data_IF_169227439301
#
_entry.id   IF_169227439301
#
_cell.length_a   1.000
_cell.length_b   1.000
_cell.length_c   1.000
_cell.angle_alpha   90.00
_cell.angle_beta   90.00
_cell.angle_gamma   90.00
#
_symmetry.space_group_name_H-M   'P 1'
#
loop_
_entity.id
_entity.type
_entity.pdbx_description
1 polymer ?
#
# COMPACT_ATOMS: atom_id res chain seq x y z
N UNK A 1 -18.03 -12.93 10.14
CA UNK A 1 -16.82 -12.48 11.39
C UNK A 1 -16.80 -10.62 11.18
N UNK A 2 -16.74 -10.13 12.04
CA UNK A 2 -16.79 -8.92 11.93
C UNK A 2 -15.17 -8.12 11.91
N UNK A 3 -14.54 -7.13 11.06
CA UNK A 3 -13.29 -7.23 10.75
C UNK A 3 -13.15 -5.66 10.96
N UNK A 4 -12.42 -5.17 11.64
CA UNK A 4 -11.63 -3.58 11.45
C UNK A 4 -10.75 -3.42 10.67
N UNK A 5 -10.22 -2.31 10.01
CA UNK A 5 -9.17 -1.95 9.72
C UNK A 5 -9.27 -0.33 10.11
N UNK A 6 -8.50 0.04 10.94
CA UNK A 6 -7.93 1.23 11.39
C UNK A 6 -6.94 2.07 11.16
N UNK A 7 -6.60 2.79 10.00
CA UNK A 7 -5.77 3.52 9.42
C UNK A 7 -5.60 4.72 9.64
N UNK A 8 -4.79 5.30 8.72
CA UNK A 8 -4.52 6.99 9.00
C UNK A 8 -5.13 7.68 7.97
N UNK A 9 -5.39 7.24 6.32
CA UNK A 9 -5.99 7.99 5.59
C UNK A 9 -6.96 7.06 5.14
N UNK A 10 -7.78 7.00 4.60
CA UNK A 10 -9.05 6.80 3.11
C UNK A 10 -9.42 7.98 2.30
N UNK A 11 -8.25 7.90 1.31
CA UNK A 11 -8.45 9.55 0.34
C UNK A 11 -8.04 9.38 -0.75
N UNK A 12 -6.95 8.55 -0.87
CA UNK A 12 -6.21 8.70 -2.15
C UNK A 12 -5.31 7.54 -2.49
N UNK A 13 -4.95 6.78 -3.44
CA UNK A 13 -4.13 5.58 -4.22
C UNK A 13 -3.38 5.53 -4.15
N UNK A 14 -3.13 5.15 -2.75
CA UNK A 14 -1.63 5.16 -2.54
C UNK A 14 -1.46 3.61 -1.53
N UNK A 15 0.11 3.15 -1.45
CA UNK A 15 0.13 1.61 -1.33
C UNK A 15 -0.22 1.83 0.62
N UNK A 16 -0.19 2.94 1.22
CA UNK A 16 -0.67 2.57 2.45
C UNK A 16 -1.98 2.40 2.75
N UNK A 17 -2.69 3.15 2.24
CA UNK A 17 -4.28 2.97 1.73
C UNK A 17 -4.95 1.65 0.98
N UNK A 18 -3.92 1.65 0.07
CA UNK A 18 -4.66 0.31 -1.32
C UNK A 18 -3.99 -0.82 -0.53
N UNK A 19 -3.63 -1.26 0.32
CA UNK A 19 -3.15 -2.58 1.24
C UNK A 19 -4.82 -3.03 2.25
N UNK A 20 -4.77 -2.20 2.61
CA UNK A 20 -5.65 -2.10 3.49
C UNK A 20 -6.98 -2.53 2.81
N UNK A 21 -7.84 -1.72 1.77
CA UNK A 21 -8.58 -1.86 1.08
C UNK A 21 -8.87 -3.18 0.53
N UNK A 22 -7.71 -3.86 -0.23
CA UNK A 22 -7.61 -4.70 -0.97
C UNK A 22 -7.86 -6.39 -0.04
N UNK A 23 -7.43 -5.82 1.43
CA UNK A 23 -7.39 -7.21 1.94
C UNK A 23 -9.22 -6.91 2.54
N UNK A 24 -9.62 -5.92 2.90
CA UNK A 24 -10.76 -5.75 3.27
C UNK A 24 -12.31 -5.94 2.05
N UNK A 25 -11.32 -5.91 0.44
CA UNK A 25 -12.50 -6.33 -0.09
C UNK A 25 -12.43 -7.75 -0.57
N UNK A 26 -10.91 -8.10 -0.29
CA UNK A 26 -11.06 -9.88 -0.58
C UNK A 26 -11.81 -10.52 0.76
N UNK A 27 -12.15 -10.11 2.31
CA UNK A 27 -12.49 -10.22 2.90
C UNK A 27 -13.92 -10.51 2.88
N UNK A 28 -15.03 -9.11 2.58
CA UNK A 28 -15.98 -8.61 2.43
C UNK A 28 -16.55 -9.52 1.32
N UNK A 29 -15.68 -9.80 0.21
CA UNK A 29 -16.16 -11.18 -0.69
C UNK A 29 -16.36 -11.91 -0.24
N UNK A 30 -15.76 -12.81 0.88
CA UNK A 30 -15.98 -13.94 1.67
C UNK A 30 -17.29 -14.25 2.30
N UNK A 31 -17.67 -13.20 2.81
CA UNK A 31 -19.28 -12.62 3.56
C UNK A 31 -18.75 -12.15 5.11
N UNK A 32 -17.46 -11.92 4.98
CA UNK A 32 -17.25 -11.24 6.41
C UNK A 32 -17.37 -9.61 6.54
N UNK A 33 -18.49 -9.08 7.68
CA UNK A 33 -18.54 -7.77 8.21
C UNK A 33 -17.39 -6.75 8.41
N UNK A 34 -16.93 -5.93 7.07
CA UNK A 34 -15.52 -5.40 6.94
C UNK A 34 -16.39 -3.92 7.44
N UNK A 35 -15.02 -3.09 8.28
CA UNK A 35 -15.25 -1.78 8.84
C UNK A 35 -13.81 -1.20 8.26
N UNK A 36 -13.52 0.09 7.65
CA UNK A 36 -12.73 0.56 7.24
C UNK A 36 -12.81 1.89 8.17
N UNK A 37 -12.51 2.30 9.01
CA UNK A 37 -12.51 3.28 10.47
C UNK A 37 -10.63 4.26 9.78
N UNK A 38 -10.92 5.45 9.28
CA UNK A 38 -9.64 6.30 8.88
C UNK A 38 -9.61 7.46 10.15
N UNK A 39 -8.77 8.15 10.08
CA UNK A 39 -8.19 9.73 10.50
C UNK A 39 -8.60 10.61 9.85
N UNK A 40 -8.61 10.38 8.22
CA UNK A 40 -9.14 11.75 7.39
C UNK A 40 -9.69 10.63 6.24
N UNK A 41 -10.41 10.32 5.78
CA UNK A 41 -11.72 10.18 4.79
C UNK A 41 -12.09 11.25 3.92
N UNK A 42 -12.12 10.91 2.58
CA UNK A 42 -12.19 11.78 0.99
C UNK A 42 -12.20 10.57 0.29
N UNK A 43 -12.68 11.67 -0.60
CA UNK A 43 -12.77 11.51 -2.55
C UNK A 43 -10.99 11.05 -3.00
N UNK A 44 -10.75 10.53 -3.83
CA UNK A 44 -11.90 9.37 -4.34
C UNK A 44 -11.93 8.21 -4.00
N UNK A 45 -10.84 8.04 -2.99
CA UNK A 45 -10.89 6.27 -2.67
C UNK A 45 -11.85 5.77 -1.76
N UNK A 46 -12.52 6.79 -0.81
CA UNK A 46 -13.80 6.03 -0.34
C UNK A 46 -15.12 6.08 -0.37
N UNK A 47 -15.68 6.36 -1.35
CA UNK A 47 -16.73 6.72 -2.43
C UNK A 47 -16.72 5.23 -2.94
N UNK A 48 -15.56 4.94 -3.32
CA UNK A 48 -15.24 3.88 -4.64
C UNK A 48 -15.41 2.18 -2.92
N UNK A 49 -14.72 2.41 -1.84
CA UNK A 49 -14.85 1.39 -0.91
C UNK A 49 -16.41 1.35 -0.63
N UNK A 50 -17.03 2.34 -0.10
CA UNK A 50 -18.45 2.28 0.67
C UNK A 50 -19.39 1.66 -0.88
N UNK A 51 -19.05 2.06 -1.93
CA UNK A 51 -20.06 1.36 -2.83
C UNK A 51 -19.95 -0.42 -3.17
N UNK A 52 -19.19 -0.82 -2.49
CA UNK A 52 -18.73 -2.18 -2.57
C UNK A 52 -19.63 -2.44 -1.43
N UNK A 53 -20.58 -1.87 -0.38
CA UNK A 53 -20.57 -2.46 0.82
C UNK A 53 -19.77 -2.28 1.67
N UNK A 54 -18.83 -2.45 2.05
CA UNK A 54 -17.95 -2.14 3.18
C UNK A 54 -18.21 -0.83 3.92
N UNK A 55 -18.50 -0.81 5.22
CA UNK A 55 -18.55 0.50 6.71
C UNK A 55 -17.50 1.25 6.21
N UNK A 56 -17.75 2.51 6.00
CA UNK A 56 -16.43 2.97 6.14
C UNK A 56 -16.86 3.92 7.03
N UNK A 57 -16.01 4.89 8.09
CA UNK A 57 -16.29 6.21 9.13
C UNK A 57 -14.87 6.86 9.26
N UNK A 58 -15.12 8.07 9.66
CA UNK A 58 -13.58 8.72 10.34
C UNK A 58 -13.71 8.99 12.18
N UNK A 59 -14.58 8.07 12.42
CA UNK A 59 -14.81 8.07 13.81
C UNK A 59 -14.05 6.87 14.62
N UNK A 60 -13.02 6.53 14.24
CA UNK A 60 -12.10 5.89 15.17
C UNK A 60 -12.37 5.18 16.78
N UNK A 61 -12.24 7.16 17.32
CA UNK A 61 -12.84 6.67 18.75
C UNK A 61 -13.87 6.29 19.29
N UNK A 62 -15.12 6.30 18.29
CA UNK A 62 -16.19 5.99 19.03
C UNK A 62 -16.31 3.79 18.67
N UNK A 63 -15.24 3.12 18.58
CA UNK A 63 -15.19 2.15 17.98
C UNK A 63 -14.38 1.33 18.90
N UNK A 64 -15.04 0.35 19.34
CA UNK A 64 -14.45 -0.52 20.27
C UNK A 64 -13.66 -1.61 19.71
N UNK A 65 -12.39 -1.99 20.12
CA UNK A 65 -11.87 -3.08 19.31
C UNK A 65 -12.22 -4.22 20.27
N UNK A 66 -12.75 -4.26 21.21
CA UNK A 66 -13.45 -6.31 21.32
C UNK A 66 -14.64 -6.48 20.65
N UNK A 67 -15.19 -5.55 19.89
CA UNK A 67 -16.55 -5.54 19.01
C UNK A 67 -16.04 -6.41 17.78
N UNK A 68 -15.05 -6.69 17.82
CA UNK A 68 -14.58 -7.53 16.03
C UNK A 68 -13.72 -8.54 16.46
N UNK A 69 -13.68 -9.89 15.33
CA UNK A 69 -13.14 -11.09 15.43
C UNK A 69 -11.31 -10.30 15.30
N UNK A 70 -10.97 -9.44 14.29
CA UNK A 70 -10.20 -9.18 13.95
C UNK A 70 -9.91 -7.69 13.72
N UNK A 71 -8.69 -6.68 13.76
CA UNK A 71 -8.22 -5.65 14.28
C UNK A 71 -7.03 -5.36 13.63
N UNK A 72 -7.03 -4.88 12.30
CA UNK A 72 -6.22 -4.39 11.61
C UNK A 72 -5.79 -2.93 11.83
N UNK A 73 -4.42 -2.96 12.48
CA UNK A 73 -3.96 -1.42 12.97
C UNK A 73 -2.88 -0.70 11.78
N UNK A 74 -3.28 0.36 11.12
CA UNK A 74 -1.76 0.78 10.64
C UNK A 74 -1.61 2.24 11.39
N UNK A 75 0.01 2.70 11.61
CA UNK A 75 0.08 4.04 11.91
C UNK A 75 -0.12 4.32 13.70
N UNK A 76 -0.78 4.76 14.30
CA UNK A 76 -0.68 5.22 15.56
C UNK A 76 -2.15 5.51 16.05
N UNK A 77 -3.07 3.79 15.00
CA UNK A 77 -4.30 4.21 15.11
C UNK A 77 -4.96 3.10 16.44
N UNK A 78 -4.14 2.37 16.97
CA UNK A 78 -4.52 1.26 17.92
C UNK A 78 -4.67 2.33 19.53
N UNK A 79 -4.00 3.41 19.92
CA UNK A 79 -4.61 4.36 20.96
C UNK A 79 -5.70 5.28 20.71
N UNK A 80 -6.54 5.08 19.69
CA UNK A 80 -7.29 6.12 19.47
C UNK A 80 -8.81 5.18 19.87
N UNK A 81 -9.04 3.80 19.67
CA UNK A 81 -9.84 2.91 19.75
C UNK A 81 -9.91 2.90 21.67
N UNK A 82 -11.12 2.37 21.72
CA UNK A 82 -12.04 2.28 22.55
C UNK A 82 -11.09 0.21 23.37
N UNK A 83 -11.40 0.11 24.26
CA UNK A 83 -11.02 -1.16 24.69
C UNK A 83 -11.89 -1.35 26.09
N UNK A 84 -13.35 -1.57 26.15
CA UNK A 84 -14.00 -1.95 27.05
C UNK A 84 -15.02 -3.47 26.73
N UNK A 85 -14.61 -4.55 27.37
CA UNK A 85 -15.88 -5.39 27.63
C UNK A 85 -17.09 -4.65 28.04
N UNK A 86 -17.95 -5.14 26.62
CA UNK A 86 -19.87 -4.83 26.63
C UNK A 86 -20.22 -5.88 26.32
N UNK A 87 -21.94 -6.16 26.72
CA UNK A 87 -22.69 -7.00 26.32
C UNK A 87 -22.10 -6.93 24.75
N UNK A 88 -21.99 -8.12 23.77
CA UNK A 88 -22.21 -8.89 22.44
C UNK A 88 -20.52 -8.12 22.32
N UNK A 89 -19.57 -8.05 22.57
CA UNK A 89 -17.89 -8.01 22.90
C UNK A 89 -17.29 -9.32 22.32
N UNK A 90 -16.40 -9.81 21.96
CA UNK A 90 -15.85 -10.94 21.57
C UNK A 90 -14.83 -11.38 22.91
N UNK A 91 -15.10 -12.75 22.17
CA UNK A 91 -14.08 -13.21 23.64
C UNK A 91 -12.75 -12.86 23.38
N UNK A 92 -12.49 -13.13 22.21
CA UNK A 92 -11.02 -12.61 21.55
C UNK A 92 -11.04 -12.05 19.98
N UNK A 93 -10.27 -11.22 20.25
CA UNK A 93 -9.44 -10.15 18.78
C UNK A 93 -8.32 -10.75 18.71
N UNK A 94 -8.82 -10.69 17.17
CA UNK A 94 -6.96 -11.28 16.82
C UNK A 94 -6.52 -9.89 16.27
N UNK A 95 -5.48 -8.91 17.12
CA UNK A 95 -4.63 -7.42 16.48
C UNK A 95 -3.49 -7.80 15.74
N UNK A 96 -3.51 -6.93 14.56
CA UNK A 96 -2.53 -6.82 13.26
C UNK A 96 -2.49 -5.52 13.19
N UNK A 97 -0.71 -5.53 14.01
CA UNK A 97 0.28 -4.12 13.49
C UNK A 97 0.67 -4.13 12.22
N UNK A 98 0.24 -3.48 10.91
CA UNK A 98 0.59 -3.38 9.48
C UNK A 98 1.54 -1.94 9.79
N UNK A 99 2.75 -2.57 9.07
CA UNK A 99 3.70 -1.11 8.58
C UNK A 99 3.98 -1.49 7.50
N UNK A 100 3.77 -0.54 6.65
CA UNK A 100 3.78 -0.34 5.15
C UNK A 100 5.16 0.30 4.50
N UNK A 101 5.56 1.61 5.85
CA UNK A 101 6.96 2.17 5.13
C UNK A 101 8.14 2.25 6.43
N UNK A 102 9.32 2.51 6.41
CA UNK A 102 10.38 2.77 7.38
C UNK A 102 10.29 4.47 7.29
N UNK A 103 10.06 5.31 6.22
CA UNK A 103 10.26 5.88 6.21
C UNK A 103 9.55 7.28 6.97
N UNK A 104 8.66 7.31 7.78
CA UNK A 104 7.43 8.47 8.68
C UNK A 104 7.61 7.84 9.85
N UNK A 105 7.90 8.80 10.69
CA UNK A 105 7.33 8.62 12.30
C UNK A 105 5.88 8.17 12.59
N UNK A 106 5.03 8.30 11.77
CA UNK A 106 3.79 7.52 11.92
C UNK A 106 3.52 5.61 11.35
N UNK A 107 4.93 5.77 10.57
CA UNK A 107 4.79 4.49 10.29
C UNK A 107 5.77 3.42 11.83
N UNK A 108 6.13 4.38 12.60
CA UNK A 108 6.75 3.25 13.95
C UNK A 108 6.18 3.02 14.45
N UNK A 109 6.53 1.85 15.42
CA UNK A 109 5.81 0.76 16.07
C UNK A 109 5.40 1.73 17.00
N UNK A 110 3.97 1.78 17.88
CA UNK A 110 3.44 2.18 18.91
C UNK A 110 4.19 1.61 20.47
N UNK A 111 4.49 2.55 21.36
CA UNK A 111 5.08 2.38 22.32
C UNK A 111 4.66 1.66 23.69
N UNK A 112 3.32 1.62 23.84
CA UNK A 112 2.45 0.49 24.62
C UNK A 112 1.40 -0.07 24.44
N UNK A 113 0.54 0.06 23.25
CA UNK A 113 -0.27 -0.88 22.99
C UNK A 113 -0.05 -1.47 22.20
N UNK A 114 0.94 -1.69 21.03
CA UNK A 114 1.60 -2.44 19.85
C UNK A 114 2.34 -3.68 20.84
N UNK A 115 3.47 -3.04 21.51
CA UNK A 115 3.88 -4.49 22.12
C UNK A 115 2.84 -5.18 23.00
N UNK A 116 1.69 -4.65 23.71
CA UNK A 116 0.98 -4.99 24.43
C UNK A 116 -0.36 -6.26 24.05
N UNK A 117 -0.49 -5.54 22.49
CA UNK A 117 -1.91 -6.20 21.37
C UNK A 117 -1.50 -6.93 20.54
N UNK A 118 -0.17 -6.56 20.02
CA UNK A 118 0.29 -7.16 18.90
C UNK A 118 0.17 -9.06 19.13
N UNK A 119 -0.72 -9.49 17.98
CA UNK A 119 -0.54 -10.87 18.15
C UNK A 119 0.41 -10.93 16.87
N UNK A 120 -0.02 -10.65 15.36
CA UNK A 120 0.81 -10.35 14.38
C UNK A 120 1.78 -9.20 14.23
N UNK A 121 3.02 -8.60 13.54
CA UNK A 121 3.28 -7.34 12.96
C UNK A 121 3.47 -7.99 11.85
N UNK A 122 3.01 -7.20 10.68
CA UNK A 122 3.50 -6.82 9.22
C UNK A 122 3.91 -6.27 9.11
N UNK A 123 5.43 -6.24 8.16
CA UNK A 123 5.98 -5.69 7.27
C UNK A 123 5.84 -6.22 5.89
N UNK A 124 6.15 -5.44 5.16
CA UNK A 124 5.91 -4.90 3.36
C UNK A 124 7.28 -5.57 2.80
N UNK A 125 8.66 -5.64 3.12
CA UNK A 125 9.46 -6.00 3.07
C UNK A 125 10.38 -6.45 4.35
N UNK A 126 11.39 -7.17 4.03
CA UNK A 126 12.54 -7.35 4.70
C UNK A 126 13.33 -6.53 4.70
N UNK A 127 13.80 -5.38 4.47
CA UNK A 127 14.32 -4.39 4.58
C UNK A 127 13.40 -3.71 5.90
N UNK A 128 12.03 -3.33 6.19
CA UNK A 128 11.26 -2.92 6.76
C UNK A 128 10.85 -3.86 7.93
N UNK A 129 11.22 -5.27 8.04
CA UNK A 129 11.48 -6.35 9.05
C UNK A 129 12.65 -5.97 9.83
N UNK A 130 13.51 -5.78 9.03
CA UNK A 130 15.32 -5.86 9.94
C UNK A 130 14.71 -4.23 10.46
N UNK A 131 14.21 -3.15 9.92
CA UNK A 131 14.09 -2.04 10.85
C UNK A 131 13.21 -2.19 11.98
N UNK A 132 12.55 -2.64 11.88
CA UNK A 132 11.24 -3.00 12.75
C UNK A 132 12.07 -3.75 13.96
N UNK A 133 12.73 -4.55 13.69
CA UNK A 133 13.86 -5.20 14.89
C UNK A 133 15.06 -4.46 15.48
N UNK A 134 15.10 -3.51 14.82
CA UNK A 134 16.38 -2.32 15.09
C UNK A 134 15.68 -1.52 16.40
N UNK A 135 13.99 -1.61 16.12
CA UNK A 135 12.89 -0.69 17.00
C UNK A 135 12.41 -1.39 18.10
N UNK A 136 12.95 -2.80 18.50
CA UNK A 136 13.01 -3.92 19.78
C UNK A 136 11.19 -4.24 19.37
N UNK A 137 10.82 -4.69 17.89
CA UNK A 137 9.86 -5.31 17.94
C UNK A 137 10.61 -7.25 17.47
N UNK A 138 9.85 -7.55 18.20
CA UNK A 138 10.42 -9.35 17.86
C UNK A 138 10.17 -9.81 16.68
N UNK A 139 11.69 -10.48 16.16
CA UNK A 139 11.47 -10.34 14.82
C UNK A 139 10.71 -11.88 14.46
N UNK A 140 10.44 -12.73 15.19
CA UNK A 140 9.36 -14.29 15.51
C UNK A 140 7.67 -13.67 14.99
N UNK A 141 7.49 -12.32 15.63
CA UNK A 141 6.01 -11.89 15.20
C UNK A 141 5.77 -11.35 14.07
N UNK A 142 6.72 -10.99 13.41
CA UNK A 142 7.10 -10.09 11.97
C UNK A 142 6.83 -11.20 10.87
N UNK A 143 6.14 -10.68 10.31
CA UNK A 143 5.38 -11.25 9.04
C UNK A 143 5.63 -10.68 7.27
N UNK A 144 6.58 -10.98 6.99
CA UNK A 144 6.78 -10.04 5.47
C UNK A 144 5.65 -10.31 4.73
N UNK A 145 4.78 -9.29 4.29
CA UNK A 145 3.35 -9.10 3.45
C UNK A 145 4.06 -8.09 2.58
N UNK A 146 4.60 -9.06 1.47
CA UNK A 146 5.43 -8.22 0.66
C UNK A 146 4.28 -7.20 -0.63
N UNK A 147 3.17 -7.03 -0.28
CA UNK A 147 2.36 -5.83 -0.75
C UNK A 147 1.59 -6.79 -2.01
N UNK A 148 0.89 -8.09 -1.99
CA UNK A 148 0.52 -9.19 -2.33
C UNK A 148 -0.57 -8.60 -3.99
N UNK A 149 -0.52 -9.10 -4.91
CA UNK A 149 -1.92 -8.54 -5.65
C UNK A 149 -2.89 -9.44 -5.26
N UNK A 150 -4.08 -8.41 -5.22
CA UNK A 150 -5.67 -9.11 -5.70
C UNK A 150 -5.48 -10.36 -6.58
N UNK A 151 -6.73 -11.65 -6.50
CA UNK A 151 -6.67 -12.25 -7.56
C UNK A 151 -6.97 -11.77 -8.75
N UNK A 152 -7.60 -10.96 -8.78
CA UNK A 152 -7.98 -10.07 -10.29
C UNK A 152 -6.95 -9.56 -11.16
N UNK A 153 -5.51 -9.16 -10.64
CA UNK A 153 -4.82 -9.42 -11.48
C UNK A 153 -3.70 -10.51 -12.01
N UNK A 154 -3.64 -11.67 -11.24
CA UNK A 154 -3.23 -12.79 -11.31
C UNK A 154 -3.88 -13.32 -12.82
N UNK A 155 -2.90 -13.34 -13.84
CA UNK A 155 -2.98 -13.65 -15.51
C UNK A 155 -3.25 -15.24 -15.52
N UNK A 156 -4.04 -15.93 -15.76
CA UNK A 156 -4.31 -17.23 -16.05
C UNK A 156 -3.48 -18.12 -17.20
N UNK A 157 -3.32 -17.33 -18.37
CA UNK A 157 -2.99 -17.73 -19.78
C UNK A 157 -1.52 -17.76 -19.71
N UNK A 158 -0.80 -18.63 -20.13
CA UNK A 158 0.61 -18.28 -20.22
C UNK A 158 0.73 -16.98 -21.61
N UNK A 159 1.71 -16.17 -20.92
CA UNK A 159 2.27 -15.27 -22.25
C UNK A 159 2.04 -15.75 -23.56
N UNK A 160 1.91 -15.08 -24.53
CA UNK A 160 2.40 -15.30 -26.09
C UNK A 160 3.67 -14.94 -26.33
N UNK A 161 4.29 -15.59 -26.92
CA UNK A 161 6.10 -15.10 -27.23
C UNK A 161 5.81 -14.02 -27.15
N UNK A 162 6.97 -13.32 -26.81
CA UNK A 162 7.11 -11.89 -25.82
C UNK A 162 8.00 -11.27 -27.01
N UNK A 163 7.05 -10.07 -27.33
CA UNK A 163 7.28 -8.61 -28.04
C UNK A 163 8.74 -8.31 -28.19
N UNK A 164 8.94 -7.58 -29.24
CA UNK A 164 10.53 -7.59 -29.23
C UNK A 164 10.61 -5.96 -28.62
N UNK A 165 9.54 -4.96 -28.79
CA UNK A 165 9.29 -4.29 -28.19
C UNK A 165 8.21 -3.70 -27.66
N UNK A 166 8.42 -2.96 -26.43
CA UNK A 166 6.67 -2.72 -25.87
C UNK A 166 6.18 -1.49 -26.98
N UNK A 167 4.90 -1.55 -27.15
CA UNK A 167 3.50 -1.34 -27.69
C UNK A 167 3.52 0.12 -26.59
N UNK A 168 3.21 -0.38 -25.52
CA UNK A 168 3.08 0.29 -24.41
C UNK A 168 3.97 0.61 -23.27
N UNK A 169 4.18 2.18 -22.89
CA UNK A 169 4.98 2.35 -21.56
C UNK A 169 3.77 3.16 -20.38
N UNK A 170 3.44 2.65 -19.59
CA UNK A 170 2.42 2.86 -18.46
C UNK A 170 3.67 3.21 -17.30
N UNK A 171 3.17 4.80 -17.83
CA UNK A 171 4.11 5.35 -15.35
C UNK A 171 2.63 5.10 -14.66
N UNK A 172 3.08 4.74 -13.26
CA UNK A 172 2.35 4.45 -12.62
C UNK A 172 3.10 4.55 -11.15
N UNK A 173 2.49 6.33 -10.83
CA UNK A 173 3.46 6.75 -9.84
C UNK A 173 2.53 8.30 -9.70
N UNK A 174 2.30 8.51 -8.17
CA UNK A 174 2.42 9.91 -7.68
C UNK A 174 2.99 11.09 -7.68
N UNK A 175 4.29 10.40 -7.81
CA UNK A 175 5.57 11.35 -7.29
C UNK A 175 7.15 10.90 -8.50
N UNK A 176 6.32 11.10 -10.05
CA UNK A 176 7.64 10.88 -11.08
C UNK A 176 8.48 11.74 -10.88
N UNK A 177 10.00 11.40 -11.02
CA UNK A 177 10.87 12.49 -10.72
C UNK A 177 11.11 12.75 -12.67
N UNK A 178 11.48 13.69 -12.42
CA UNK A 178 11.71 14.36 -13.93
C UNK A 178 12.32 14.01 -15.10
N UNK A 179 13.32 13.11 -14.80
CA UNK A 179 14.16 12.07 -15.57
C UNK A 179 13.37 10.75 -16.31
N UNK A 180 11.99 10.51 -15.36
CA UNK A 180 11.45 9.77 -16.35
C UNK A 180 10.36 10.32 -16.71
N UNK A 181 9.63 11.41 -16.59
CA UNK A 181 8.92 11.95 -17.78
C UNK A 181 9.05 12.41 -19.19
N UNK A 182 10.92 12.61 -18.92
CA UNK A 182 11.42 13.28 -20.05
C UNK A 182 11.90 11.87 -21.18
N UNK A 183 11.84 10.52 -20.58
CA UNK A 183 12.46 9.93 -21.03
C UNK A 183 11.19 8.65 -21.80
N UNK A 184 9.92 9.16 -20.72
CA UNK A 184 8.54 8.63 -21.51
C UNK A 184 7.89 9.59 -23.03
N UNK A 185 8.53 11.03 -22.69
CA UNK A 185 8.67 11.85 -24.15
C UNK A 185 9.40 10.94 -25.32
N UNK A 186 10.81 10.96 -24.97
CA UNK A 186 11.68 10.29 -25.41
C UNK A 186 10.95 8.34 -26.53
N UNK A 187 9.87 8.13 -25.48
CA UNK A 187 10.02 6.74 -25.78
C UNK A 187 8.64 7.02 -26.66
N UNK A 188 7.96 8.14 -26.70
CA UNK A 188 6.62 8.44 -27.84
C UNK A 188 6.93 9.37 -29.00
N UNK A 189 8.18 9.72 -28.77
CA UNK A 189 8.84 10.29 -30.56
C UNK A 189 9.61 9.05 -31.02
N UNK A 190 9.71 7.51 -30.58
CA UNK A 190 10.17 6.53 -30.68
C UNK A 190 8.92 5.83 -31.08
N UNK A 191 7.52 6.01 -31.32
CA UNK A 191 6.53 5.70 -31.70
C UNK A 191 5.50 4.44 -31.02
N UNK A 192 6.27 5.00 -29.38
CA UNK A 192 5.49 4.22 -28.26
C UNK A 192 4.68 4.88 -28.07
N UNK A 193 3.60 4.20 -27.78
CA UNK A 193 2.40 4.82 -26.08
C UNK A 193 2.77 4.68 -25.38
N UNK A 194 2.28 6.10 -24.75
CA UNK A 194 2.99 6.18 -23.41
C UNK A 194 1.55 6.75 -22.98
N UNK A 195 1.53 6.54 -21.06
CA UNK A 195 0.36 7.12 -19.98
C UNK A 195 0.61 7.28 -18.71
N UNK A 196 0.32 8.43 -18.30
CA UNK A 196 0.69 8.25 -16.63
C UNK A 196 -0.59 8.25 -16.35
N UNK A 197 -0.40 7.01 -14.95
CA UNK A 197 -1.71 6.88 -13.91
C UNK A 197 -0.66 7.48 -12.49
N UNK A 198 -1.50 8.42 -11.94
CA UNK A 198 -1.18 9.60 -10.94
C UNK A 198 -1.75 10.85 -11.06
N UNK A 199 -1.39 11.22 -9.93
CA UNK A 199 -1.40 12.86 -9.30
C UNK A 199 -1.29 13.95 -10.60
N UNK A 200 -0.34 13.52 -11.64
CA UNK A 200 0.21 14.81 -12.54
C UNK A 200 -0.55 13.94 -14.16
N UNK A 201 -0.96 13.35 -13.78
CA UNK A 201 -1.69 12.32 -15.09
C UNK A 201 -3.29 12.07 -14.76
N UNK A 202 -3.15 10.95 -15.16
CA UNK A 202 -4.77 10.21 -15.35
C UNK A 202 -4.98 9.65 -13.86
N UNK A 203 -5.64 10.44 -12.58
CA UNK A 203 -5.58 10.00 -11.56
C UNK A 203 -6.97 9.06 -11.16
N UNK A 204 -6.57 7.83 -11.42
CA UNK A 204 -7.54 6.96 -11.02
C UNK A 204 -6.87 5.54 -9.83
N UNK A 205 -7.61 4.72 -9.32
CA UNK A 205 -7.29 3.52 -8.97
C UNK A 205 -7.08 2.78 -10.26
N UNK A 206 -5.72 1.84 -10.26
CA UNK A 206 -5.21 0.87 -10.92
C UNK A 206 -6.25 -0.12 -11.01
N UNK A 207 -6.50 -0.64 -12.45
CA UNK A 207 -7.75 -1.91 -12.14
C UNK A 207 -6.82 -3.22 -13.18
N UNK A 208 -7.06 -4.25 -13.13
CA UNK A 208 -6.52 -5.43 -14.07
C UNK A 208 -6.80 -5.08 -15.38
N UNK A 209 -7.50 -4.16 -15.95
CA UNK A 209 -8.02 -4.11 -17.10
C UNK A 209 -7.20 -2.82 -17.68
N UNK A 210 -6.46 -1.87 -16.53
CA UNK A 210 -5.97 -0.72 -17.37
C UNK A 210 -4.38 -1.43 -17.87
N UNK A 211 -4.10 -2.44 -17.28
CA UNK A 211 -2.36 -3.24 -17.45
C UNK A 211 -2.67 -3.90 -18.93
N UNK A 212 -1.79 -3.07 -19.92
CA UNK A 212 -2.04 -3.77 -20.98
C UNK A 212 -1.02 -4.99 -21.48
N UNK A 213 -1.13 -6.25 -22.15
CA UNK A 213 -0.32 -7.29 -22.05
C UNK A 213 1.18 -7.14 -22.94
N UNK A 214 1.00 -5.82 -23.92
CA UNK A 214 2.25 -5.93 -24.47
C UNK A 214 3.22 -4.74 -24.14
N UNK A 215 3.15 -4.59 -23.12
CA UNK A 215 3.68 -2.89 -22.46
C UNK A 215 4.49 -3.59 -21.34
N UNK A 216 5.12 -2.42 -21.33
CA UNK A 216 5.83 -1.78 -19.72
C UNK A 216 5.20 -1.27 -18.50
N UNK A 217 5.37 -1.08 -17.16
CA UNK A 217 5.14 -1.02 -16.61
C UNK A 217 6.12 0.18 -15.34
N UNK A 218 6.15 1.47 -15.81
CA UNK A 218 7.15 2.15 -14.50
C UNK A 218 6.61 2.56 -13.53
N UNK A 219 7.11 1.93 -12.30
CA UNK A 219 6.76 2.24 -11.18
C UNK A 219 7.37 1.72 -10.18
N UNK A 220 6.65 1.62 -8.39
CA UNK A 220 8.09 1.26 -7.32
C UNK A 220 6.62 0.74 -6.44
N UNK A 221 7.00 -0.29 -5.57
CA UNK A 221 6.03 -0.61 -4.55
C UNK A 221 5.19 -1.38 -5.08
N UNK A 222 3.95 -0.87 -4.84
CA UNK A 222 2.85 -2.43 -4.66
C UNK A 222 2.36 -2.49 -6.81
N UNK A 223 2.33 -1.25 -7.33
CA UNK A 223 2.09 -1.28 -8.35
C UNK A 223 3.04 -2.57 -9.61
N UNK A 224 4.18 -2.70 -9.11
CA UNK A 224 5.32 -3.43 -9.53
C UNK A 224 4.93 -5.01 -9.43
N UNK A 225 4.37 -5.18 -7.93
CA UNK A 225 3.54 -6.37 -8.00
C UNK A 225 2.30 -6.71 -8.85
N UNK A 226 1.48 -5.73 -9.00
CA UNK A 226 0.31 -5.85 -9.87
C UNK A 226 0.89 -6.48 -11.79
N UNK A 227 2.27 -5.87 -11.60
CA UNK A 227 2.71 -5.86 -12.95
C UNK A 227 3.23 -6.89 -13.36
N UNK A 228 3.97 -7.28 -11.92
CA UNK A 228 4.47 -8.89 -12.17
C UNK A 228 3.32 -9.82 -12.01
N UNK A 229 2.11 -9.60 -11.00
CA UNK A 229 1.01 -10.52 -11.31
C UNK A 229 0.63 -10.77 -12.35
N UNK A 230 0.49 -9.99 -13.47
CA UNK A 230 -0.43 -9.48 -15.02
C UNK A 230 1.08 -10.13 -15.93
N UNK A 231 2.09 -10.68 -15.66
CA UNK A 231 3.36 -11.10 -16.52
C UNK A 231 3.32 -9.76 -17.46
N UNK A 232 3.67 -8.91 -16.87
CA UNK A 232 3.98 -7.44 -17.89
C UNK A 232 5.56 -6.98 -16.78
N UNK A 233 6.24 -6.60 -18.06
CA UNK A 233 7.70 -6.44 -17.14
C UNK A 233 7.69 -5.27 -16.60
N UNK A 234 7.87 -4.98 -14.77
CA UNK A 234 8.04 -3.31 -14.36
C UNK A 234 9.44 -3.24 -14.93
N UNK A 235 9.56 -1.44 -14.73
CA UNK A 235 10.76 -1.08 -15.00
C UNK A 235 10.75 -0.29 -13.66
N UNK A 236 11.52 -0.64 -12.55
CA UNK A 236 11.83 -0.22 -11.57
C UNK A 236 12.42 1.12 -10.93
N UNK A 237 12.20 2.19 -11.15
CA UNK A 237 12.48 3.57 -10.82
C UNK A 237 11.95 4.68 -9.96
N UNK A 238 12.51 5.46 -8.98
CA UNK A 238 11.77 6.82 -8.26
C UNK A 238 12.78 7.64 -8.41
N UNK A 239 12.39 8.28 -7.26
CA UNK A 239 13.57 9.83 -6.91
C UNK A 239 14.81 9.26 -6.43
N UNK A 240 14.68 7.82 -5.79
CA UNK A 240 16.30 7.45 -6.03
C UNK A 240 17.07 6.91 -6.72
N UNK A 241 16.60 6.81 -7.88
CA UNK A 241 17.09 6.12 -9.25
C UNK A 241 16.62 4.92 -9.01
N UNK A 242 17.03 3.44 -9.66
CA UNK A 242 16.08 2.24 -9.88
C UNK A 242 17.01 1.03 -10.57
N UNK A 243 16.71 0.01 -10.10
CA UNK A 243 17.51 -1.16 -10.94
C UNK A 243 17.50 -1.18 -12.55
N UNK A 244 16.04 -0.69 -13.07
CA UNK A 244 15.70 -1.04 -14.23
C UNK A 244 15.02 -1.75 -14.28
N UNK A 245 14.59 -2.97 -15.49
CA UNK A 245 13.84 -3.94 -15.64
C UNK A 245 14.47 -4.70 -14.47
N UNK A 246 13.48 -5.85 -14.08
CA UNK A 246 13.98 -6.53 -13.29
C UNK A 246 14.44 -7.89 -13.80
N UNK A 247 15.48 -8.59 -13.02
CA UNK A 247 16.46 -9.84 -13.66
C UNK A 247 16.55 -10.53 -12.77
N UNK A 248 17.65 -11.73 -12.98
CA UNK A 248 18.00 -12.94 -12.03
C UNK A 248 18.69 -12.34 -10.81
N UNK A 249 19.37 -11.22 -11.44
CA UNK A 249 20.73 -10.65 -10.53
C UNK A 249 20.00 -9.79 -9.41
N UNK A 250 19.37 -8.69 -10.06
CA UNK A 250 18.11 -7.68 -9.05
C UNK A 250 17.01 -7.95 -8.03
N UNK A 251 16.56 -9.10 -8.77
CA UNK A 251 15.39 -9.58 -8.70
C UNK A 251 14.95 -8.98 -6.98
N UNK A 252 15.73 -10.01 -5.97
CA UNK A 252 15.94 -10.33 -4.66
C UNK A 252 15.83 -9.20 -4.36
N UNK A 253 17.15 -8.09 -4.42
CA UNK A 253 17.46 -7.07 -3.85
C UNK A 253 16.53 -6.07 -4.08
N UNK A 254 15.45 -5.59 -5.22
CA UNK A 254 14.55 -5.29 -5.40
C UNK A 254 13.49 -5.49 -4.48
N UNK A 255 12.85 -6.72 -4.52
CA UNK A 255 12.32 -7.05 -3.67
C UNK A 255 12.29 -6.97 -1.94
N UNK A 256 13.46 -7.04 -1.59
CA UNK A 256 13.65 -6.39 0.06
C UNK A 256 13.41 -5.46 0.25
N UNK A 257 13.57 -4.38 -0.60
CA UNK A 257 13.83 -2.84 -0.67
C UNK A 257 11.86 -2.64 -1.08
N UNK A 258 11.01 -3.57 -0.97
CA UNK A 258 9.64 -3.22 -1.86
C UNK A 258 9.89 -2.70 -3.06
N UNK A 259 10.69 -2.54 -4.15
CA UNK A 259 10.79 -2.51 -5.42
C UNK A 259 11.14 -1.03 -5.80
N UNK A 260 11.80 -0.43 -4.80
CA UNK A 260 12.11 1.06 -4.66
C UNK A 260 13.12 1.15 -4.97
N UNK A 261 13.84 2.21 -5.51
CA UNK A 261 14.99 2.80 -6.16
C UNK A 261 16.14 2.46 -4.81
N UNK A 262 15.74 2.38 -3.47
CA UNK A 262 17.04 2.75 -2.44
C UNK A 262 16.94 0.90 -2.62
N UNK A 263 17.12 0.07 -3.80
CA UNK A 263 17.59 -1.20 -3.48
C UNK A 263 19.15 -1.05 -3.66
N UNK A 264 19.54 0.02 -4.79
CA UNK A 264 20.60 0.38 -5.57
C UNK A 264 21.04 1.85 -5.84
N UNK A 265 20.19 3.08 -5.35
CA UNK A 265 20.37 4.30 -5.88
C UNK A 265 21.03 4.59 -7.09
N UNK A 266 20.68 4.02 -8.37
CA UNK A 266 20.98 4.33 -9.41
C UNK A 266 20.66 5.30 -10.06
N UNK A 267 20.87 6.14 -10.21
CA UNK A 267 20.48 7.14 -11.13
C UNK A 267 21.10 7.47 -12.34
N UNK A 268 20.19 7.59 -13.79
CA UNK A 268 20.56 7.64 -14.87
C UNK A 268 19.79 8.61 -15.55
N UNK A 269 19.92 9.35 -16.51
CA UNK A 269 19.28 10.45 -17.21
C UNK A 269 18.53 9.98 -18.56
N UNK A 270 17.51 10.51 -18.59
CA UNK A 270 16.10 10.60 -19.74
C UNK A 270 16.60 9.44 -21.06
N UNK A 271 17.73 9.52 -21.45
CA UNK A 271 18.29 9.57 -22.74
C UNK A 271 18.57 7.80 -22.15
N UNK A 272 19.16 7.56 -21.40
CA UNK A 272 19.87 5.95 -20.79
C UNK A 272 18.34 5.22 -20.58
N UNK A 273 17.15 5.93 -19.39
CA UNK A 273 16.18 5.50 -19.24
C UNK A 273 15.56 4.80 -20.58
N UNK A 274 15.52 6.06 -21.48
CA UNK A 274 14.18 5.49 -22.46
C UNK A 274 14.91 4.48 -23.39
N UNK A 275 16.61 4.19 -23.40
CA UNK A 275 17.10 3.29 -24.30
C UNK A 275 16.96 1.72 -22.64
N UNK A 276 17.30 1.82 -21.77
CA UNK A 276 16.78 0.73 -21.35
C UNK A 276 15.35 0.11 -21.61
N UNK A 277 14.69 1.14 -21.43
CA UNK A 277 13.09 0.80 -21.57
C UNK A 277 12.58 0.43 -22.87
N UNK A 278 13.10 0.57 -23.87
CA UNK A 278 12.99 -0.34 -25.14
C UNK A 278 13.66 -1.29 -26.10
N UNK A 279 15.15 -1.49 -25.17
CA UNK A 279 16.09 -2.54 -25.73
C UNK A 279 16.59 -3.60 -24.89
N UNK A 280 15.70 -3.17 -23.07
CA UNK A 280 16.04 -4.23 -22.34
C UNK A 280 14.37 -5.04 -21.90
N UNK A 281 13.70 -4.63 -22.85
CA UNK A 281 11.99 -5.24 -22.92
C UNK A 281 11.99 -6.30 -23.08
N UNK A 282 12.70 -7.28 -24.66
CA UNK A 282 12.82 -8.84 -24.76
C UNK A 282 13.40 -9.58 -23.52
N UNK A 283 14.28 -9.31 -22.47
CA UNK A 283 14.88 -9.66 -21.89
C UNK A 283 13.91 -9.86 -20.38
N UNK A 284 13.32 -8.38 -20.08
CA UNK A 284 12.56 -8.25 -19.42
C UNK A 284 11.56 -9.53 -19.33
N UNK A 285 10.78 -9.55 -20.25
CA UNK A 285 9.52 -10.52 -20.57
C UNK A 285 10.38 -12.10 -20.70
N UNK A 286 11.02 -12.46 -20.87
CA UNK A 286 11.70 -13.70 -20.69
C UNK A 286 12.10 -13.86 -19.21
N UNK A 287 12.82 -12.98 -18.66
CA UNK A 287 12.32 -13.04 -17.20
C UNK A 287 11.14 -13.12 -16.56
N UNK A 288 10.53 -12.56 -16.69
CA UNK A 288 9.10 -12.84 -15.88
C UNK A 288 8.23 -14.14 -16.15
N UNK A 289 8.30 -14.55 -17.75
CA UNK A 289 8.12 -16.29 -18.51
C UNK A 289 8.42 -17.19 -17.42
N UNK A 290 10.35 -16.65 -17.00
CA UNK A 290 10.55 -17.44 -16.71
C UNK A 290 10.93 -17.89 -14.86
N UNK A 291 9.75 -17.01 -14.15
CA UNK A 291 10.07 -16.98 -12.98
C UNK A 291 9.69 -18.44 -12.30
N UNK A 292 9.84 -18.95 -11.16
CA UNK A 292 9.57 -19.90 -10.79
C UNK A 292 8.13 -19.55 -9.94
N UNK A 293 7.11 -20.69 -10.03
CA UNK A 293 5.75 -20.33 -9.64
C UNK A 293 5.84 -20.54 -8.13
N UNK A 294 6.31 -21.01 -7.78
CA UNK A 294 7.04 -21.00 -5.74
C UNK A 294 7.28 -19.74 -5.53
N UNK A 295 7.85 -18.76 -6.66
CA UNK A 295 8.47 -17.32 -6.17
C UNK A 295 7.03 -15.78 -6.31
N UNK A 296 6.63 -16.40 -7.38
CA UNK A 296 5.46 -15.95 -7.89
C UNK A 296 3.86 -16.08 -6.62
N UNK A 297 3.88 -17.58 -5.43
CA UNK A 297 3.15 -17.22 -4.85
C UNK A 297 3.40 -16.49 -3.62
N UNK A 298 4.66 -16.00 -3.48
CA UNK A 298 5.05 -14.96 -2.50
C UNK A 298 3.99 -13.03 -2.60
N UNK A 299 3.44 -13.46 -4.04
CA UNK A 299 2.96 -12.09 -4.39
C UNK A 299 1.44 -12.24 -4.39
N UNK A 300 0.95 -13.32 -4.11
CA UNK A 300 -0.49 -14.01 -3.94
C UNK A 300 -1.09 -13.27 -2.30
N UNK A 301 -2.24 -12.52 -2.52
CA UNK A 301 -2.72 -12.52 -0.94
C UNK A 301 -3.42 -13.77 -0.23
N UNK A 302 -4.42 -14.11 -1.15
CA UNK A 302 -5.41 -15.37 -0.53
C UNK A 302 -4.56 -16.51 0.47
N UNK A 303 -3.26 -16.91 0.35
CA UNK A 303 -2.41 -17.25 1.46
C UNK A 303 -2.12 -16.93 2.96
N UNK A 304 -1.39 -15.38 3.26
CA UNK A 304 -1.78 -14.59 3.84
C UNK A 304 -3.10 -14.23 4.97
N UNK A 305 -4.04 -13.90 3.96
CA UNK A 305 -5.25 -13.93 4.47
C UNK A 305 -5.45 -14.98 5.24
N UNK A 306 -5.53 -16.35 4.86
CA UNK A 306 -5.98 -17.59 5.41
C UNK A 306 -4.84 -18.12 6.88
N UNK A 307 -3.57 -17.71 6.86
CA UNK A 307 -2.86 -17.94 7.89
C UNK A 307 -3.17 -16.76 8.87
N UNK A 308 -3.98 -15.39 8.63
CA UNK A 308 -4.24 -14.52 9.76
C UNK A 308 -5.48 -15.15 9.96
N UNK A 309 -6.57 -15.53 9.10
CA UNK A 309 -7.92 -16.10 9.78
C UNK A 309 -7.52 -17.24 10.40
N UNK A 310 -6.39 -18.28 10.12
CA UNK A 310 -6.42 -19.56 11.35
C UNK A 310 -5.84 -19.25 12.44
N UNK A 311 -5.14 -17.63 13.09
CA UNK A 311 -4.68 -17.50 14.45
C UNK A 311 -5.40 -16.59 15.41
N UNK A 312 -6.83 -16.65 14.64
CA UNK A 312 -8.07 -15.38 15.52
C UNK A 312 -8.34 -16.75 16.55
N UNK A 313 -8.97 -18.16 16.48
CA UNK A 313 -9.05 -18.93 17.83
C UNK A 313 -7.87 -18.85 18.68
N UNK A 314 -6.67 -18.54 18.11
CA UNK A 314 -5.55 -19.21 19.15
C UNK A 314 -4.98 -17.41 20.17
N UNK A 315 -5.97 -16.32 19.53
CA UNK A 315 -5.63 -14.96 20.03
C UNK A 315 -5.91 -15.08 21.85
N UNK A 316 -5.34 -14.65 22.32
CA UNK A 316 -5.41 -14.24 23.73
C UNK A 316 -6.94 -13.92 24.12
N UNK A 317 -7.36 -14.32 25.09
CA UNK A 317 -8.66 -13.42 25.51
C UNK A 317 -9.20 -12.52 25.72
N UNK A 318 -9.70 -11.54 25.75
CA UNK A 318 -9.79 -10.03 25.18
C UNK A 318 -9.86 -9.83 27.06
N UNK A 319 -10.49 -10.43 28.03
CA UNK A 319 -10.26 -10.47 29.40
C UNK A 319 -9.06 -9.99 29.76
N UNK A 320 -8.04 -11.02 29.42
CA UNK A 320 -6.54 -11.03 29.71
C UNK A 320 -6.19 -9.43 29.74
N UNK A 321 -6.45 -9.11 28.43
CA UNK A 321 -5.39 -8.02 27.37
C UNK A 321 -6.19 -7.13 28.40
N UNK A 322 -7.41 -6.84 28.86
CA UNK A 322 -7.48 -5.79 29.73
C UNK A 322 -7.35 -5.73 30.39
N UNK A 323 -6.97 -6.79 31.80
CA UNK A 323 -6.33 -6.42 32.89
C UNK A 323 -5.09 -5.88 32.52
N UNK A 324 -4.32 -6.56 31.43
CA UNK A 324 -2.67 -5.62 31.12
C UNK A 324 -2.93 -4.55 30.94
N UNK A 325 -3.85 -3.81 29.77
CA UNK A 325 -4.04 -2.74 29.96
C UNK A 325 -4.66 -1.68 30.95
N UNK A 326 -5.38 -2.50 31.83
CA UNK A 326 -5.62 -1.66 33.09
C UNK A 326 -4.32 -1.21 33.79
N UNK A 327 -3.38 -2.31 34.35
CA UNK A 327 -2.11 -2.02 34.66
C UNK A 327 -0.84 -1.18 34.41
N UNK A 328 -1.29 -0.96 32.72
CA UNK A 328 -0.77 0.27 31.95
C UNK A 328 -1.50 1.55 31.74
N UNK A 329 -2.66 1.80 32.06
CA UNK A 329 -3.56 2.88 31.89
C UNK A 329 -2.77 4.02 31.94
N UNK A 330 -1.35 4.81 33.13
CA UNK A 330 -0.90 5.93 32.82
C UNK A 330 -0.04 5.96 31.35
N UNK A 331 0.12 4.70 31.02
CA UNK A 331 1.15 4.66 29.73
C UNK A 331 -0.16 5.07 28.86
N UNK A 332 -0.60 4.35 28.63
CA UNK A 332 -1.62 4.31 27.35
C UNK A 332 -2.59 5.59 27.52
N UNK A 333 -2.74 6.24 28.41
CA UNK A 333 -2.85 7.62 28.49
C UNK A 333 -2.03 8.47 27.44
N UNK A 334 -0.97 8.41 27.88
CA UNK A 334 -0.19 9.47 27.18
C UNK A 334 0.40 8.97 25.94
N UNK A 335 -0.03 7.68 25.42
CA UNK A 335 0.06 7.30 24.14
C UNK A 335 -0.39 7.88 23.48
N UNK A 336 -2.15 7.29 23.91
CA UNK A 336 -3.49 8.36 23.46
C UNK A 336 -3.36 9.59 23.15
N UNK A 337 -3.00 10.34 24.15
CA UNK A 337 -2.77 11.94 24.04
C UNK A 337 -1.72 12.29 22.45
N UNK A 338 -0.75 11.52 22.39
CA UNK A 338 0.17 11.79 21.44
C UNK A 338 -1.00 10.88 19.84
N UNK A 339 -1.47 10.17 19.99
CA UNK A 339 -1.81 9.98 18.79
C UNK A 339 -2.81 10.62 18.07
N UNK A 340 -3.59 11.29 19.21
CA UNK A 340 -4.96 12.34 19.19
C UNK A 340 -4.11 13.45 18.57
N UNK A 341 -3.17 14.27 19.10
CA UNK A 341 -2.32 14.96 18.53
C UNK A 341 -1.93 14.71 16.66
N UNK A 342 -1.08 13.62 16.99
CA UNK A 342 -0.95 12.94 15.53
C UNK A 342 -1.78 13.18 14.57
N UNK A 343 -3.11 12.65 14.88
CA UNK A 343 -4.37 12.83 14.05
C UNK A 343 -4.98 13.93 14.07
N UNK A 344 -4.62 15.42 14.83
CA UNK A 344 -5.71 15.81 14.75
C UNK A 344 -4.41 16.86 13.97
N UNK A 345 -3.36 17.21 13.79
CA UNK A 345 -2.24 17.55 12.58
C UNK A 345 -2.35 17.03 11.83
N UNK A 346 -2.52 15.68 11.43
CA UNK A 346 -2.82 15.22 9.60
C UNK A 346 -3.89 15.73 9.22
N UNK A 347 -4.78 15.72 10.12
CA UNK A 347 -6.53 16.21 9.80
C UNK A 347 -6.12 17.77 9.06
N UNK A 348 -5.42 18.50 10.16
CA UNK A 348 -5.75 20.45 10.01
C UNK A 348 -4.31 20.04 8.24
N UNK A 349 -3.40 19.21 8.42
CA UNK A 349 -2.40 19.41 7.06
C UNK A 349 -3.23 18.98 5.59
N UNK A 350 -4.24 18.06 5.76
CA UNK A 350 -5.15 17.47 4.57
C UNK A 350 -5.97 18.35 4.47
N UNK A 351 -6.54 19.07 5.45
CA UNK A 351 -7.33 20.51 5.33
C UNK A 351 -7.08 21.35 4.37
N UNK A 352 -5.58 22.17 4.90
CA UNK A 352 -4.74 23.17 4.39
C UNK A 352 -4.16 22.23 3.16
N UNK A 353 -4.05 21.35 2.60
CA UNK A 353 -3.91 20.91 1.45
C UNK A 353 -4.83 20.88 0.53
N UNK A 354 -6.22 20.72 0.38
CA UNK A 354 -7.24 20.70 0.33
C UNK A 354 -8.00 22.02 -0.42
N UNK A 355 -7.96 23.03 0.64
CA UNK A 355 -7.78 24.40 0.19
C UNK A 355 -6.65 25.16 -0.22
N UNK A 356 -5.64 24.72 -0.81
CA UNK A 356 -4.54 25.27 -1.58
C UNK A 356 -4.78 24.13 -3.18
N UNK A 357 -5.35 23.26 -3.16
CA UNK A 357 -5.62 22.49 -4.38
C UNK A 357 -7.03 23.33 -5.28
N UNK A 358 -7.89 23.82 -4.20
CA UNK A 358 -8.94 24.11 -4.44
C UNK A 358 -8.36 25.93 -5.14
N UNK A 359 -8.14 26.52 -4.38
CA UNK A 359 -7.44 27.92 -4.85
C UNK A 359 -6.64 27.56 -5.91
N UNK A 360 -5.61 26.59 -6.06
CA UNK A 360 -4.89 26.72 -7.31
C UNK A 360 -6.24 26.25 -8.63
N UNK A 361 -6.94 25.85 -8.42
CA UNK A 361 -7.94 25.34 -9.62
C UNK A 361 -8.69 26.91 -9.77
N UNK A 362 -8.97 27.18 -8.70
CA UNK A 362 -9.98 29.00 -9.33
C UNK A 362 -8.87 30.02 -9.94
N UNK A 363 -7.84 29.81 -8.88
CA UNK A 363 -6.73 30.64 -10.30
C UNK A 363 -5.97 30.31 -11.76
N UNK A 364 -6.44 28.94 -12.09
CA UNK A 364 -6.38 28.27 -13.32
C UNK A 364 -7.34 28.83 -14.27
N UNK A 365 -8.59 28.62 -13.87
CA UNK A 365 -10.09 28.98 -14.22
C UNK A 365 -9.92 30.37 -14.39
N UNK A 366 -9.68 31.45 -13.66
CA UNK A 366 -9.51 33.07 -13.90
C UNK A 366 -8.53 33.36 -14.86
N UNK A 367 -7.28 32.67 -15.11
CA UNK A 367 -6.80 32.88 -15.99
C UNK A 367 -6.71 32.54 -17.05
N UNK A 368 -7.95 31.63 -17.58
CA UNK A 368 -8.57 31.12 -19.24
C UNK A 368 -9.13 31.95 -19.15
N UNK A 369 -9.71 32.71 -18.26
CA UNK A 369 -10.91 33.92 -18.47
C UNK A 369 -10.39 34.96 -19.04
N UNK A 370 -8.97 35.39 -18.93
CA UNK A 370 -8.14 36.46 -19.04
C UNK A 370 -7.07 36.42 -20.11
N UNK A 371 -7.38 35.29 -20.63
CA UNK A 371 -6.39 35.34 -21.94
C UNK A 371 -7.12 35.76 -23.01
N UNK A 372 -7.02 36.56 -23.87
CA UNK A 372 -7.91 37.20 -25.20
C UNK A 372 -7.61 35.87 -25.75
N UNK A 373 -8.79 35.73 -26.73
CA UNK A 373 -8.02 34.57 -27.39
C UNK A 373 -7.41 35.08 -29.11
#
# INVERSE_FOLDING_TARGET
>A
MKILFAINQLSEFVGGSLVPVEVAEYLHGMGHDCTIAANHVDEPLAPLVARQGIVVTDEIPALNAFDFDLVWLQNHTAPLLRYEPVDGSRERTLFVFAHLSGLTFHENPGLVFEPLLADVTIANSENLKRHLTQLDVPPDGIVVYPNPAPAGFWRIDPAAEPAQTPTTVQLISNHAPPEIIDALALCSQRGIDTAHIGQAGTYVRVTPEMLGADGAVVSVGKSVQYAVARGIPPYVYDRWGGPGYLTVENFERAASANFSGRCCFRKIDAQQIAEEIVEGFPAACRFLAGLPPGLLRRYRMEPYIEQLLSRIDSAPPNAARLETLIQKAPWLRRERFMALGIRDNFRGHKAGNAKIRQMRRETRKLKRRLQPG
#
